data_IF_333505728118
#
_entry.id   IF_333505728118
#
_cell.length_a   1.000
_cell.length_b   1.000
_cell.length_c   1.000
_cell.angle_alpha   90.00
_cell.angle_beta   90.00
_cell.angle_gamma   90.00
#
_symmetry.space_group_name_H-M   'P 1'
#
loop_
_entity.id
_entity.type
_entity.pdbx_description
1 polymer ?
#
# COMPACT_ATOMS: atom_id res chain seq x y z
N UNK A 1 17.96 0.56 -9.35
CA UNK A 1 16.65 -0.88 -8.71
C UNK A 1 15.42 -0.22 -8.70
N UNK A 2 14.75 -1.85 -9.24
CA UNK A 2 13.32 -1.67 -8.42
C UNK A 2 13.33 -1.92 -7.20
N UNK A 3 12.37 -0.84 -6.63
CA UNK A 3 11.91 -0.88 -5.41
C UNK A 3 10.13 -1.37 -5.01
N UNK A 4 9.84 -2.17 -4.09
CA UNK A 4 8.29 -2.47 -3.92
C UNK A 4 7.92 -1.87 -2.76
N UNK A 5 7.29 -0.92 -2.41
CA UNK A 5 6.70 -0.67 -0.99
C UNK A 5 5.57 -1.25 -1.41
N UNK A 6 5.25 -2.24 -0.16
CA UNK A 6 3.65 -2.50 0.76
C UNK A 6 2.97 -2.13 1.52
N UNK A 7 2.49 -1.51 1.16
CA UNK A 7 1.16 -1.28 1.88
C UNK A 7 -0.45 -1.94 2.72
N UNK A 8 -0.67 -2.34 4.12
CA UNK A 8 -1.54 -3.67 3.68
C UNK A 8 -2.44 -3.02 5.53
N UNK A 9 -3.57 -2.59 4.93
CA UNK A 9 -4.35 -2.32 6.17
C UNK A 9 -5.65 -3.36 6.43
N UNK A 10 -6.08 -3.27 7.54
CA UNK A 10 -7.12 -4.08 7.97
C UNK A 10 -8.28 -3.23 8.31
N UNK A 11 -9.56 -3.21 7.72
CA UNK A 11 -10.78 -2.68 8.13
C UNK A 11 -11.30 -3.08 9.64
N UNK A 12 -12.19 -2.26 9.85
CA UNK A 12 -12.89 -2.99 10.87
C UNK A 12 -14.03 -2.97 10.19
N UNK A 13 -14.24 -4.36 11.23
CA UNK A 13 -15.24 -5.68 10.37
C UNK A 13 -16.88 -5.32 9.76
N UNK A 14 -16.84 -5.47 8.74
CA UNK A 14 -17.57 -5.05 7.48
C UNK A 14 -17.46 -3.91 7.09
N UNK A 15 -16.27 -3.26 7.24
CA UNK A 15 -15.88 -1.99 6.53
C UNK A 15 -14.55 -2.28 5.40
N UNK A 16 -14.40 -3.43 4.79
CA UNK A 16 -13.65 -3.38 3.89
C UNK A 16 -13.52 -3.24 2.54
N UNK A 17 -14.91 -2.61 1.46
CA UNK A 17 -15.47 -1.52 1.07
C UNK A 17 -15.14 -0.16 1.13
N UNK A 18 -15.59 0.13 2.15
CA UNK A 18 -15.45 1.20 2.94
C UNK A 18 -13.79 1.68 2.68
N UNK A 19 -12.84 1.23 3.14
CA UNK A 19 -11.48 1.25 3.09
C UNK A 19 -10.73 1.13 1.91
N UNK A 20 -11.48 0.16 1.06
CA UNK A 20 -10.90 0.08 -0.75
C UNK A 20 -11.43 1.29 -1.56
N UNK A 21 -12.52 1.54 -0.73
CA UNK A 21 -13.49 3.20 -1.25
C UNK A 21 -11.88 4.63 -1.38
N UNK A 22 -11.67 4.09 0.24
CA UNK A 22 -10.59 5.63 0.35
C UNK A 22 -9.64 5.18 0.13
N UNK A 23 -8.99 3.86 -0.19
CA UNK A 23 -7.13 4.23 -0.56
C UNK A 23 -7.14 4.33 -2.35
N UNK A 24 -8.48 3.67 -2.65
CA UNK A 24 -8.63 4.13 -3.90
C UNK A 24 -8.39 5.95 -4.19
N UNK A 25 -8.70 6.72 -3.54
CA UNK A 25 -8.63 8.10 -3.65
C UNK A 25 -7.53 8.75 -3.06
N UNK A 26 -6.56 8.22 -2.24
CA UNK A 26 -5.26 8.32 -2.11
C UNK A 26 -4.78 8.96 -3.56
N UNK A 27 -3.95 9.75 -3.53
CA UNK A 27 -2.67 10.09 -4.02
C UNK A 27 -1.25 10.21 -3.71
N UNK A 28 -0.80 9.62 -4.68
CA UNK A 28 0.72 9.72 -4.46
C UNK A 28 2.02 10.75 -4.67
N UNK A 29 2.66 11.62 -3.84
CA UNK A 29 3.20 12.71 -4.55
C UNK A 29 4.08 12.86 -5.94
N UNK A 30 4.20 11.65 -6.38
CA UNK A 30 5.22 11.02 -7.26
C UNK A 30 4.12 10.10 -8.09
N UNK A 31 4.60 9.86 -8.80
CA UNK A 31 3.86 8.50 -9.72
C UNK A 31 4.79 7.39 -9.96
N UNK A 32 4.79 6.25 -9.61
CA UNK A 32 5.33 5.35 -8.82
C UNK A 32 5.28 4.65 -10.56
N UNK A 33 6.43 3.52 -10.85
CA UNK A 33 6.20 2.57 -12.43
C UNK A 33 4.84 1.95 -12.31
N UNK A 34 4.53 1.74 -11.26
CA UNK A 34 3.53 0.67 -11.10
C UNK A 34 2.46 0.69 -9.76
N UNK A 35 1.19 1.29 -9.61
CA UNK A 35 0.79 0.56 -8.68
C UNK A 35 -0.55 -0.66 -8.02
N UNK A 36 -0.80 -1.54 -7.65
CA UNK A 36 -1.75 -2.41 -7.61
C UNK A 36 -2.21 -2.58 -6.23
N UNK A 37 -3.44 -2.57 -6.48
CA UNK A 37 -4.69 -2.84 -4.98
C UNK A 37 -5.57 -3.72 -5.28
N UNK A 38 -5.09 -4.65 -3.80
CA UNK A 38 -5.53 -6.05 -4.17
C UNK A 38 -6.06 -6.16 -2.95
N UNK A 39 -7.39 -7.30 -2.98
CA UNK A 39 -8.14 -7.28 -1.09
C UNK A 39 -7.92 -8.84 -0.93
N UNK A 40 -8.41 -8.74 0.52
CA UNK A 40 -8.22 -10.30 1.24
C UNK A 40 -9.27 -10.30 2.27
N UNK A 41 -9.50 -11.42 2.26
CA UNK A 41 -10.54 -11.90 3.37
C UNK A 41 -10.01 -11.12 4.73
N UNK A 42 -11.49 -10.96 5.79
CA UNK A 42 -11.38 -10.49 7.03
C UNK A 42 -10.75 -8.89 6.76
N UNK A 43 -11.52 -8.49 5.68
CA UNK A 43 -11.40 -6.85 5.21
C UNK A 43 -10.01 -6.09 5.24
N UNK A 44 -9.47 -6.83 4.36
CA UNK A 44 -7.85 -6.24 4.21
C UNK A 44 -7.66 -5.56 3.25
N UNK A 45 -6.95 -4.75 2.87
CA UNK A 45 -6.70 -4.37 1.71
C UNK A 45 -4.96 -4.21 1.56
N UNK A 46 -4.46 -4.74 0.51
CA UNK A 46 -2.94 -4.35 0.16
C UNK A 46 -2.39 -3.35 -0.88
N UNK A 47 -1.92 -2.81 -0.77
CA UNK A 47 -1.68 -1.51 -2.26
C UNK A 47 -0.15 -1.82 -2.20
N UNK A 48 0.84 -2.10 -3.42
CA UNK A 48 1.88 -2.31 -3.53
C UNK A 48 2.43 -1.18 -4.77
N UNK A 49 3.13 -1.04 -4.58
CA UNK A 49 4.20 0.61 -5.63
C UNK A 49 5.15 -0.46 -6.09
N UNK A 50 5.75 0.01 -7.39
CA UNK A 50 6.74 0.07 -7.74
C UNK A 50 7.58 1.29 -8.14
N UNK A 51 8.80 1.23 -8.10
CA UNK A 51 9.84 2.67 -8.05
C UNK A 51 10.79 2.26 -8.85
N UNK A 52 11.57 3.05 -9.51
CA UNK A 52 13.04 3.05 -9.70
C UNK A 52 13.69 4.03 -9.30
N UNK A 53 13.92 3.37 -8.21
CA UNK A 53 14.91 4.52 -7.15
C UNK A 53 16.17 3.26 -6.54
N UNK A 54 16.83 3.79 -5.72
CA UNK A 54 18.04 2.88 -4.67
C UNK A 54 16.92 2.80 -3.65
N UNK A 55 17.43 1.28 -3.36
CA UNK A 55 16.66 0.69 -1.75
C UNK A 55 16.69 1.79 -0.74
N UNK A 56 17.19 2.78 -0.31
CA UNK A 56 17.02 3.34 0.81
C UNK A 56 16.24 4.99 0.23
N UNK A 57 16.10 5.30 -0.43
CA UNK A 57 15.57 6.39 -1.05
C UNK A 57 14.17 6.94 -0.74
N UNK A 58 14.18 8.01 -0.13
CA UNK A 58 12.91 8.63 0.38
C UNK A 58 11.63 8.39 -0.78
N UNK A 59 10.39 7.64 -0.71
CA UNK A 59 9.39 7.07 -1.45
C UNK A 59 8.28 7.64 -0.81
N UNK A 60 7.25 7.87 -1.95
CA UNK A 60 5.86 8.57 -1.41
C UNK A 60 5.24 7.51 -0.89
N UNK A 61 4.73 7.70 0.12
CA UNK A 61 3.73 6.41 1.03
C UNK A 61 2.53 6.64 1.13
N UNK A 62 1.88 5.82 1.05
CA UNK A 62 0.04 6.24 1.01
C UNK A 62 0.46 6.60 2.77
N UNK A 63 -1.05 7.30 3.31
CA UNK A 63 -1.44 7.48 4.97
C UNK A 63 -1.82 6.88 5.30
N UNK A 64 -2.09 6.59 6.95
CA UNK A 64 -2.66 5.87 7.30
C UNK A 64 -3.81 6.38 7.15
N UNK A 65 -4.83 5.29 7.09
CA UNK A 65 -6.61 5.39 7.22
C UNK A 65 -7.11 6.17 8.32
N UNK A 66 -8.27 7.03 8.46
CA UNK A 66 -9.01 7.23 9.39
C UNK A 66 -9.16 6.03 10.31
N UNK A 67 -9.19 6.41 11.80
CA UNK A 67 -9.28 5.32 12.63
C UNK A 67 -10.37 4.37 12.79
N UNK A 68 -11.53 4.89 12.15
CA UNK A 68 -13.15 4.58 12.54
C UNK A 68 -13.02 3.62 10.98
N UNK A 69 -11.67 3.57 10.92
CA UNK A 69 -11.69 2.41 9.03
C UNK A 69 -10.81 1.35 9.27
N UNK A 70 -9.84 1.82 10.24
CA UNK A 70 -8.61 0.26 10.36
C UNK A 70 -8.71 -0.29 11.53
N UNK A 71 -8.84 -1.29 12.00
CA UNK A 71 -8.47 -1.78 13.53
C UNK A 71 -7.30 -2.12 14.14
N UNK A 72 -6.03 -1.58 13.18
CA UNK A 72 -4.77 -1.77 13.78
C UNK A 72 -3.68 -0.09 12.69
N UNK A 73 -2.81 -0.20 13.15
CA UNK A 73 -2.12 0.72 12.24
C UNK A 73 -1.15 -0.48 10.93
N UNK A 74 -1.17 0.24 9.80
CA UNK A 74 -0.74 -0.15 9.35
C UNK A 74 0.46 -0.97 8.90
N UNK A 75 0.31 -1.77 8.10
CA UNK A 75 2.00 -2.59 8.28
C UNK A 75 2.38 -2.20 6.96
N UNK A 76 3.81 -1.85 6.73
CA UNK A 76 4.78 -1.33 5.70
C UNK A 76 5.56 -2.23 5.45
N UNK A 77 5.92 -2.55 4.31
CA UNK A 77 7.30 -3.48 3.75
C UNK A 77 7.63 -2.51 2.65
N UNK A 78 9.48 -2.74 2.54
CA UNK A 78 10.02 -3.08 1.58
C UNK A 78 10.46 -3.60 1.13
N UNK A 79 11.06 -3.96 -0.23
CA UNK A 79 11.76 -5.03 -1.12
C UNK A 79 12.31 -4.73 -2.31
N UNK A 80 13.67 -5.06 -2.75
CA UNK A 80 14.33 -5.09 -3.47
C UNK A 80 13.87 -6.17 -4.60
N UNK A 81 13.44 -5.45 -5.80
CA UNK A 81 13.31 -6.57 -6.80
C UNK A 81 14.29 -6.95 -7.47
N UNK A 82 14.83 -8.67 -6.82
CA UNK A 82 16.08 -9.11 -7.84
C UNK A 82 15.62 -9.70 -9.26
N UNK A 83 16.22 -9.93 -10.12
CA UNK A 83 16.13 -10.13 -11.63
C UNK A 83 16.33 -11.62 -11.87
N UNK A 84 14.88 -12.56 -12.06
CA UNK A 84 15.07 -13.64 -12.07
C UNK A 84 15.55 -14.01 -12.97
N UNK A 85 16.44 -15.42 -13.29
CA UNK A 85 16.99 -15.71 -14.52
C UNK A 85 18.04 -17.30 -14.05
#
# INVERSE_FOLDING_TARGET
VTVALMWEARAVAGRGAQLLAWVREQALADEPLRRETLRAPQDRVLVITWWDAPYDAELPELPEPEPELATRAVHRWRFEAVAEG
#
